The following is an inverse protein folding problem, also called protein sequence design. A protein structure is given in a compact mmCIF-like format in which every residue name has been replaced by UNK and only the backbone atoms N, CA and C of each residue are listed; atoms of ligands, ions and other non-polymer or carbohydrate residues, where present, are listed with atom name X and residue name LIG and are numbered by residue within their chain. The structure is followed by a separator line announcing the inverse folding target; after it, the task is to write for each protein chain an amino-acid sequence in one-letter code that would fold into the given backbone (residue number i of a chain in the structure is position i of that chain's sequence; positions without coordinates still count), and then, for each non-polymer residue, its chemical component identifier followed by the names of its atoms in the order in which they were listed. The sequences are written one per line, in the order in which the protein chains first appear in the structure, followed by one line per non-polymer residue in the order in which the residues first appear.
data_IF_506960171677
#
_entry.id   IF_506960171677
#
_cell.length_a   1.000
_cell.length_b   1.000
_cell.length_c   1.000
_cell.angle_alpha   90.00
_cell.angle_beta   90.00
_cell.angle_gamma   90.00
#
_symmetry.space_group_name_H-M   'P 1'
#
loop_
_entity.id
_entity.type
_entity.pdbx_description
1 polymer ?
#
# COMPACT_ATOMS: atom_id res chain seq x y z
N UNK A 1 -30.61 -23.06 -30.80
CA UNK A 1 -31.24 -23.37 -29.99
C UNK A 1 -30.46 -24.78 -28.96
N UNK A 2 -30.79 -24.42 -27.57
CA UNK A 2 -30.73 -24.03 -26.66
C UNK A 2 -29.86 -24.27 -25.56
N UNK A 3 -29.59 -23.49 -24.62
CA UNK A 3 -29.08 -22.87 -23.59
C UNK A 3 -29.61 -23.73 -22.28
N UNK A 4 -29.30 -24.81 -21.62
CA UNK A 4 -29.17 -25.54 -20.61
C UNK A 4 -28.96 -25.09 -19.48
N UNK A 5 -30.02 -24.59 -18.49
CA UNK A 5 -30.26 -24.30 -16.98
C UNK A 5 -29.21 -24.34 -16.18
N UNK A 6 -28.36 -23.22 -15.75
CA UNK A 6 -27.44 -23.77 -14.46
C UNK A 6 -28.53 -23.63 -13.02
N UNK A 7 -28.36 -24.57 -12.40
CA UNK A 7 -30.08 -24.12 -11.20
C UNK A 7 -28.75 -23.88 -9.89
N UNK A 8 -29.34 -22.74 -9.73
CA UNK A 8 -29.19 -21.94 -8.22
C UNK A 8 -29.39 -22.71 -7.65
N UNK A 9 -28.98 -23.51 -6.68
CA UNK A 9 -28.77 -23.79 -5.23
C UNK A 9 -28.31 -22.97 -4.09
N UNK A 10 -29.71 -22.34 -3.32
CA UNK A 10 -29.45 -21.39 -2.55
C UNK A 10 -28.96 -22.38 -0.96
N UNK A 11 -27.61 -21.86 -0.41
CA UNK A 11 -27.29 -21.65 1.01
C UNK A 11 -27.03 -20.61 1.47
N UNK A 12 -28.21 -20.44 2.55
CA UNK A 12 -28.12 -19.57 3.58
C UNK A 12 -26.74 -19.55 4.51
N UNK A 13 -26.56 -18.08 4.94
CA UNK A 13 -25.10 -18.17 5.28
C UNK A 13 -24.73 -16.65 5.72
N UNK A 14 -24.87 -15.73 6.64
CA UNK A 14 -24.54 -14.45 7.05
C UNK A 14 -24.89 -13.52 6.14
N UNK A 15 -26.15 -13.25 6.12
CA UNK A 15 -26.57 -11.96 5.40
C UNK A 15 -26.33 -10.89 7.02
N UNK A 16 -24.85 -10.34 7.04
CA UNK A 16 -24.41 -9.25 8.17
C UNK A 16 -24.84 -7.75 7.29
N UNK A 17 -25.85 -7.36 8.17
CA UNK A 17 -26.78 -6.21 7.73
C UNK A 17 -25.78 -4.98 7.27
N UNK A 18 -25.25 -4.51 5.90
CA UNK A 18 -24.91 -3.64 5.53
C UNK A 18 -25.85 -2.37 6.18
N UNK A 19 -25.37 -1.17 6.62
CA UNK A 19 -25.95 0.12 6.55
C UNK A 19 -26.79 0.77 5.60
N UNK A 20 -27.86 0.98 5.55
CA UNK A 20 -28.59 1.47 3.74
C UNK A 20 -27.88 3.00 3.49
N UNK A 21 -27.09 3.40 4.54
CA UNK A 21 -26.29 4.69 4.07
C UNK A 21 -25.33 3.86 3.50
N UNK A 22 -24.54 2.82 3.78
CA UNK A 22 -23.14 2.29 2.82
C UNK A 22 -23.31 2.40 1.62
N UNK A 23 -24.51 1.68 0.99
CA UNK A 23 -25.39 1.50 -0.04
C UNK A 23 -25.53 2.65 -1.04
N UNK A 24 -25.96 3.73 -0.21
CA UNK A 24 -26.60 4.95 -1.15
C UNK A 24 -25.28 5.58 -1.40
N UNK A 25 -23.87 5.23 -0.68
CA UNK A 25 -23.07 5.98 -0.90
C UNK A 25 -22.48 5.33 -1.98
N UNK A 26 -22.09 4.09 -1.78
CA UNK A 26 -21.49 3.21 -3.06
C UNK A 26 -22.46 3.60 -4.73
N UNK A 27 -23.23 3.72 -4.35
CA UNK A 27 -24.41 3.42 -6.08
C UNK A 27 -24.06 5.29 -6.56
N UNK A 28 -24.07 6.21 -5.38
CA UNK A 28 -23.35 7.48 -6.08
C UNK A 28 -22.47 7.97 -6.00
N UNK A 29 -21.25 6.89 -5.45
CA UNK A 29 -19.70 7.40 -6.31
C UNK A 29 -19.58 6.56 -7.13
N UNK A 30 -20.14 5.30 -7.73
CA UNK A 30 -20.38 4.83 -9.25
C UNK A 30 -20.99 5.43 -10.00
N UNK A 31 -22.09 6.19 -10.04
CA UNK A 31 -22.89 6.85 -10.90
C UNK A 31 -21.98 8.10 -11.18
N UNK A 32 -21.15 8.62 -10.26
CA UNK A 32 -19.89 10.16 -10.54
C UNK A 32 -19.32 9.16 -11.93
N UNK A 33 -18.42 8.27 -11.00
CA UNK A 33 -16.98 7.66 -11.65
C UNK A 33 -17.38 7.38 -13.65
N UNK A 34 -18.76 6.98 -13.69
CA UNK A 34 -19.36 6.75 -15.14
C UNK A 34 -19.52 7.90 -15.91
N UNK A 35 -20.16 9.20 -15.04
CA UNK A 35 -20.71 9.99 -15.60
C UNK A 35 -19.21 10.96 -16.13
N UNK A 36 -18.40 11.02 -15.52
CA UNK A 36 -17.29 11.93 -15.41
C UNK A 36 -16.27 10.81 -16.82
N UNK A 37 -16.40 10.06 -16.71
CA UNK A 37 -15.73 8.59 -17.73
C UNK A 37 -16.55 9.05 -19.17
N UNK A 38 -17.82 9.50 -18.87
CA UNK A 38 -18.60 9.49 -19.96
C UNK A 38 -18.36 10.66 -21.10
N UNK A 39 -18.21 12.02 -20.07
CA UNK A 39 -18.07 13.17 -20.18
C UNK A 39 -17.00 13.44 -20.82
N UNK A 40 -15.98 13.22 -19.54
CA UNK A 40 -14.83 13.05 -20.71
C UNK A 40 -14.20 12.35 -22.00
N UNK A 41 -14.40 11.49 -22.14
CA UNK A 41 -14.76 10.67 -23.45
C UNK A 41 -15.58 11.81 -25.05
N UNK A 42 -16.62 11.85 -24.18
CA UNK A 42 -17.83 13.07 -25.17
C UNK A 42 -16.85 14.16 -25.27
N UNK A 43 -16.53 14.59 -24.45
CA UNK A 43 -15.87 16.28 -24.43
C UNK A 43 -14.22 15.79 -25.70
N UNK A 44 -13.50 14.75 -25.08
CA UNK A 44 -12.69 14.39 -26.32
C UNK A 44 -13.02 14.25 -27.67
N UNK A 45 -13.83 13.46 -27.79
CA UNK A 45 -14.28 13.35 -29.06
C UNK A 45 -14.47 14.26 -29.50
N UNK A 46 -15.60 15.33 -29.33
CA UNK A 46 -16.24 16.66 -30.00
C UNK A 46 -14.73 17.54 -29.81
N UNK A 47 -13.62 17.71 -29.21
CA UNK A 47 -12.75 18.64 -29.11
C UNK A 47 -11.95 18.43 -30.41
N UNK A 48 -11.74 16.86 -30.25
CA UNK A 48 -11.37 15.81 -31.46
C UNK A 48 -11.81 16.26 -33.38
N UNK A 49 -13.46 16.38 -33.20
CA UNK A 49 -13.89 16.92 -34.63
C UNK A 49 -13.72 18.39 -34.79
N UNK A 50 -13.19 18.83 -33.75
CA UNK A 50 -13.55 20.65 -33.84
C UNK A 50 -11.73 20.85 -34.55
N UNK A 51 -11.20 20.54 -33.81
CA UNK A 51 -9.34 21.09 -34.34
C UNK A 51 -8.73 19.68 -35.28
N UNK A 52 -9.07 18.88 -35.05
CA UNK A 52 -8.75 17.93 -36.77
C UNK A 52 -9.44 18.30 -38.32
N UNK A 53 -8.48 18.30 -39.34
CA UNK A 53 -9.20 18.87 -40.74
C UNK A 53 -10.77 18.06 -41.14
N UNK A 54 -11.48 18.53 -41.76
CA UNK A 54 -12.74 18.01 -42.25
C UNK A 54 -12.28 17.50 -43.49
N UNK A 55 -12.99 15.66 -43.04
CA UNK A 55 -12.92 15.10 -44.24
C UNK A 55 -11.81 13.75 -43.88
N UNK A 56 -11.29 13.70 -42.79
CA UNK A 56 -10.70 12.54 -42.24
C UNK A 56 -11.49 11.48 -41.75
N UNK A 57 -11.20 10.22 -41.42
CA UNK A 57 -11.89 9.41 -40.23
C UNK A 57 -12.29 9.39 -39.11
N UNK A 58 -13.16 8.97 -38.62
CA UNK A 58 -13.87 9.63 -37.09
C UNK A 58 -12.64 9.16 -36.06
N UNK A 59 -12.99 10.34 -35.18
CA UNK A 59 -11.23 10.33 -34.26
C UNK A 59 -11.78 9.45 -32.81
N UNK A 60 -11.70 8.49 -33.03
CA UNK A 60 -12.33 7.39 -31.72
C UNK A 60 -10.72 6.92 -30.94
N UNK A 61 -10.01 7.47 -31.62
CA UNK A 61 -8.32 7.17 -30.76
C UNK A 61 -8.42 8.18 -29.67
N UNK A 62 -8.87 9.49 -29.89
CA UNK A 62 -9.09 11.01 -29.02
C UNK A 62 -9.87 10.61 -27.74
N UNK A 63 -11.19 9.88 -27.48
CA UNK A 63 -11.96 9.11 -26.32
C UNK A 63 -11.19 7.76 -25.64
N UNK A 64 -10.73 7.03 -26.54
CA UNK A 64 -9.96 6.24 -26.18
C UNK A 64 -8.95 6.81 -25.44
N UNK A 65 -8.14 7.20 -25.41
CA UNK A 65 -6.94 8.19 -24.63
C UNK A 65 -7.65 8.34 -23.78
N UNK A 66 -8.21 9.51 -23.57
CA UNK A 66 -9.05 10.33 -22.87
C UNK A 66 -9.51 9.37 -21.75
N UNK A 67 -10.08 8.13 -22.02
CA UNK A 67 -10.45 7.30 -21.21
C UNK A 67 -9.81 6.55 -20.51
N UNK A 68 -8.87 6.23 -21.01
CA UNK A 68 -7.72 5.17 -20.36
C UNK A 68 -6.40 6.10 -19.31
N UNK A 69 -6.56 7.55 -19.80
CA UNK A 69 -6.18 8.51 -18.98
C UNK A 69 -6.71 9.17 -17.41
N UNK A 70 -7.59 9.09 -17.73
CA UNK A 70 -8.82 9.06 -16.54
C UNK A 70 -8.75 8.36 -15.44
N UNK A 71 -8.42 7.25 -15.74
CA UNK A 71 -8.43 6.18 -14.57
C UNK A 71 -7.40 6.41 -13.31
N UNK A 72 -5.84 7.09 -13.79
CA UNK A 72 -5.14 7.15 -13.21
C UNK A 72 -5.23 8.61 -11.87
N UNK A 73 -4.06 8.55 -11.46
CA UNK A 73 -3.78 9.54 -10.02
C UNK A 73 -3.07 11.11 -11.15
N UNK A 74 -3.14 12.23 -10.75
CA UNK A 74 -2.83 12.99 -11.31
C UNK A 74 -1.37 12.49 -11.87
N UNK A 75 -0.42 12.10 -10.82
CA UNK A 75 1.37 11.87 -11.40
C UNK A 75 0.70 10.99 -12.58
N UNK A 76 0.06 10.03 -12.12
CA UNK A 76 0.24 8.32 -13.08
C UNK A 76 -0.80 8.98 -14.31
N UNK A 77 -1.49 9.76 -14.50
CA UNK A 77 -2.30 10.35 -15.64
C UNK A 77 -0.88 10.92 -16.38
N UNK A 78 -0.35 11.95 -15.74
CA UNK A 78 0.93 12.93 -16.24
C UNK A 78 1.43 11.73 -17.15
N UNK A 79 2.09 10.71 -16.57
CA UNK A 79 3.64 9.73 -17.01
C UNK A 79 2.79 9.31 -18.01
N UNK A 80 1.49 8.78 -17.68
CA UNK A 80 0.68 7.58 -18.66
C UNK A 80 0.63 8.00 -20.08
N UNK A 81 0.12 9.87 -19.83
CA UNK A 81 0.06 10.33 -21.31
C UNK A 81 0.81 10.95 -22.14
N UNK A 82 2.53 11.24 -21.13
CA UNK A 82 3.26 11.07 -21.85
C UNK A 82 3.93 9.70 -22.52
N UNK A 83 3.95 8.69 -21.79
CA UNK A 83 4.30 7.28 -22.23
C UNK A 83 3.63 7.21 -23.18
N UNK A 84 1.96 7.17 -23.43
CA UNK A 84 1.16 6.79 -24.46
C UNK A 84 1.58 7.62 -25.65
N UNK A 85 1.59 8.83 -25.89
CA UNK A 85 1.67 9.48 -26.82
C UNK A 85 3.58 9.46 -27.24
N UNK A 86 4.41 8.90 -26.63
CA UNK A 86 4.96 8.44 -27.00
C UNK A 86 5.30 7.19 -27.70
N UNK A 87 4.38 6.30 -27.11
CA UNK A 87 4.01 4.90 -27.97
C UNK A 87 3.35 4.94 -29.07
N UNK A 88 2.54 5.59 -29.17
CA UNK A 88 1.28 6.01 -30.43
C UNK A 88 2.76 6.67 -31.24
N UNK A 89 3.33 7.46 -31.67
CA UNK A 89 4.04 8.63 -31.84
C UNK A 89 5.38 7.41 -32.28
N UNK A 90 5.42 6.47 -31.64
CA UNK A 90 6.77 5.41 -32.37
C UNK A 90 5.90 4.77 -33.37
N UNK A 91 5.00 3.74 -33.12
CA UNK A 91 4.36 2.93 -33.55
C UNK A 91 3.97 3.52 -34.54
N UNK A 92 3.59 5.08 -35.11
CA UNK A 92 3.04 5.94 -36.40
C UNK A 92 4.12 5.92 -37.54
N UNK A 93 5.27 6.39 -36.69
CA UNK A 93 6.62 6.13 -37.36
C UNK A 93 6.87 5.40 -38.18
N UNK A 94 7.24 4.25 -37.26
CA UNK A 94 7.64 2.88 -37.69
C UNK A 94 6.71 2.65 -38.69
N UNK A 95 5.27 2.45 -38.55
CA UNK A 95 4.63 2.20 -39.52
C UNK A 95 4.54 3.12 -40.75
N UNK A 96 5.13 4.47 -41.07
CA UNK A 96 5.14 5.41 -41.78
C UNK A 96 6.34 5.22 -42.60
N UNK A 97 7.29 5.03 -41.98
CA UNK A 97 8.66 4.26 -42.31
C UNK A 97 8.23 3.15 -43.40
N UNK A 98 8.00 2.46 -42.78
CA UNK A 98 7.49 0.86 -43.72
C UNK A 98 7.10 0.89 -44.67
N UNK A 99 6.01 1.57 -44.70
CA UNK A 99 5.01 1.82 -45.78
C UNK A 99 5.27 2.45 -47.01
N UNK A 100 6.51 3.36 -46.44
CA UNK A 100 7.22 4.10 -47.30
C UNK A 100 8.17 3.53 -48.11
N UNK A 101 9.44 2.40 -47.80
CA UNK A 101 10.31 1.64 -47.89
C UNK A 101 10.05 0.88 -48.96
N UNK A 102 9.25 0.03 -47.69
CA UNK A 102 9.33 -1.77 -48.17
C UNK A 102 7.67 -1.75 -48.89
N UNK A 103 6.58 -0.93 -48.61
CA UNK A 103 4.99 -1.14 -49.05
C UNK A 103 4.27 -2.42 -48.39
N UNK A 104 3.23 -2.60 -48.26
CA UNK A 104 2.46 -3.46 -47.28
C UNK A 104 2.28 -4.67 -47.69
N UNK A 105 2.94 -5.51 -47.14
CA UNK A 105 2.65 -7.14 -47.10
C UNK A 105 2.58 -7.85 -45.83
N UNK A 106 2.50 -9.39 -45.56
CA UNK A 106 2.12 -9.91 -44.43
C UNK A 106 3.76 -9.92 -43.68
N UNK A 107 4.80 -10.13 -44.25
CA UNK A 107 6.00 -10.12 -43.97
C UNK A 107 6.49 -8.87 -43.11
N UNK A 108 6.36 -7.78 -44.03
CA UNK A 108 6.91 -6.21 -43.46
C UNK A 108 5.59 -5.81 -41.97
N UNK A 109 4.07 -6.51 -41.95
CA UNK A 109 3.56 -5.74 -40.79
C UNK A 109 4.02 -6.48 -39.65
N UNK A 110 4.61 -8.00 -40.25
CA UNK A 110 5.86 -8.87 -39.20
C UNK A 110 6.98 -8.13 -38.52
N UNK A 111 7.09 -7.53 -39.32
CA UNK A 111 8.81 -6.62 -38.98
C UNK A 111 8.23 -5.19 -38.28
N UNK A 112 6.84 -4.75 -39.00
CA UNK A 112 6.69 -3.71 -38.11
C UNK A 112 6.55 -3.80 -36.46
N UNK A 113 5.32 -4.81 -36.40
CA UNK A 113 4.84 -5.55 -35.08
C UNK A 113 5.85 -5.31 -34.35
N UNK A 114 7.49 -6.26 -34.33
CA UNK A 114 8.34 -6.83 -34.04
C UNK A 114 9.22 -4.98 -33.68
N UNK A 115 9.49 -4.35 -34.44
CA UNK A 115 9.91 -3.05 -34.41
C UNK A 115 9.37 -2.36 -33.37
N UNK A 116 8.00 -2.32 -33.67
CA UNK A 116 7.49 -1.51 -32.32
C UNK A 116 7.35 -2.37 -31.01
N UNK A 117 7.42 -3.31 -31.20
CA UNK A 117 7.49 -3.92 -29.58
C UNK A 117 9.08 -4.13 -29.01
N UNK A 118 10.20 -3.87 -30.03
CA UNK A 118 11.70 -3.85 -29.95
C UNK A 118 11.96 -2.24 -29.28
N UNK A 119 11.43 -1.17 -29.75
CA UNK A 119 11.26 0.28 -29.43
C UNK A 119 10.52 -0.01 -28.37
N UNK A 120 9.22 -0.29 -28.32
CA UNK A 120 8.76 -0.30 -26.79
C UNK A 120 9.13 -0.54 -25.93
N UNK A 121 10.39 -1.43 -25.91
CA UNK A 121 11.08 -2.02 -24.50
C UNK A 121 11.84 -0.84 -24.56
N UNK A 122 12.70 -0.64 -25.44
CA UNK A 122 14.11 0.39 -25.15
C UNK A 122 13.80 1.62 -24.79
N UNK A 123 12.54 2.38 -25.30
CA UNK A 123 11.47 3.69 -24.93
C UNK A 123 11.17 3.34 -23.03
N UNK A 124 11.19 1.62 -22.67
CA UNK A 124 10.60 1.63 -21.40
C UNK A 124 9.21 2.31 -20.88
N UNK A 125 8.22 2.00 -21.97
CA UNK A 125 7.08 2.30 -22.27
C UNK A 125 6.21 1.68 -20.89
N UNK A 126 6.79 0.35 -20.59
CA UNK A 126 5.87 -0.07 -19.40
C UNK A 126 4.75 -0.54 -19.98
N UNK A 127 3.26 -0.12 -19.34
CA UNK A 127 2.10 -1.00 -19.60
C UNK A 127 1.37 -0.16 -21.07
N UNK A 128 2.33 0.49 -21.85
CA UNK A 128 1.83 1.03 -23.23
C UNK A 128 2.43 0.50 -24.43
N UNK A 129 3.56 -0.44 -24.05
CA UNK A 129 4.53 -0.86 -24.97
C UNK A 129 3.36 -1.39 -25.99
N UNK A 130 2.27 -1.85 -25.59
CA UNK A 130 1.24 -2.67 -27.26
C UNK A 130 0.57 -1.44 -27.39
N UNK A 131 0.75 -0.09 -27.32
CA UNK A 131 -0.10 1.05 -28.40
C UNK A 131 1.12 1.12 -29.12
N UNK A 132 2.47 1.15 -29.17
CA UNK A 132 2.88 1.56 -30.13
C UNK A 132 2.71 0.23 -31.95
N UNK A 133 2.57 -1.07 -31.46
CA UNK A 133 2.61 -2.02 -32.49
C UNK A 133 0.83 -1.68 -33.02
N UNK A 134 0.03 -1.51 -32.01
CA UNK A 134 -1.74 -1.22 -32.33
C UNK A 134 -1.47 0.12 -33.11
N UNK A 135 -0.51 1.18 -32.93
CA UNK A 135 -1.00 2.27 -33.42
C UNK A 135 -0.49 1.85 -34.74
N UNK A 136 0.74 1.27 -35.11
CA UNK A 136 1.46 0.88 -36.36
C UNK A 136 0.30 0.26 -37.38
N UNK A 137 -0.22 -0.27 -36.88
CA UNK A 137 -1.26 -1.58 -37.49
C UNK A 137 -2.06 -0.63 -37.65
N UNK A 138 -2.54 0.37 -37.02
CA UNK A 138 -3.80 1.35 -37.39
C UNK A 138 -3.79 2.04 -38.70
N UNK A 139 -2.27 2.94 -38.45
CA UNK A 139 -1.70 3.32 -40.01
C UNK A 139 -1.57 2.43 -40.97
N UNK A 140 -1.36 1.38 -40.90
CA UNK A 140 -1.40 0.40 -41.93
C UNK A 140 -3.43 0.16 -42.22
N UNK A 141 -3.74 -0.06 -41.68
CA UNK A 141 -5.28 -0.36 -42.02
C UNK A 141 -6.34 0.50 -42.36
N UNK A 142 -6.18 2.03 -42.06
CA UNK A 142 -6.28 2.99 -42.74
C UNK A 142 -5.98 3.66 -43.79
N UNK A 143 -4.56 3.07 -44.25
CA UNK A 143 -3.95 3.66 -45.16
C UNK A 143 -3.78 5.46 -45.03
N UNK A 144 -3.71 5.65 -43.95
CA UNK A 144 -3.35 6.53 -43.59
C UNK A 144 -1.98 7.13 -43.30
N UNK A 145 -0.77 6.11 -43.72
CA UNK A 145 0.75 6.22 -43.97
C UNK A 145 1.11 7.98 -44.70
N UNK A 146 0.57 8.26 -45.34
CA UNK A 146 0.71 9.84 -45.90
C UNK A 146 1.19 10.64 -44.54
N UNK A 147 1.56 11.41 -44.88
CA UNK A 147 2.14 12.24 -43.51
C UNK A 147 1.28 13.26 -42.95
N UNK A 148 -0.04 13.32 -43.83
CA UNK A 148 -1.29 14.28 -43.06
C UNK A 148 -1.90 13.21 -42.09
N UNK A 149 -1.86 11.63 -42.90
CA UNK A 149 -2.47 10.64 -41.70
C UNK A 149 -1.92 10.39 -40.52
N UNK A 150 -0.77 10.42 -40.72
CA UNK A 150 0.79 10.37 -39.39
C UNK A 150 0.26 11.37 -38.19
N UNK A 151 0.45 12.49 -38.94
CA UNK A 151 -0.05 13.54 -37.97
C UNK A 151 -1.54 13.67 -37.57
N UNK A 152 -2.40 13.48 -37.72
CA UNK A 152 -3.64 13.33 -37.79
C UNK A 152 -3.95 12.84 -36.33
N UNK A 153 -3.22 11.12 -36.57
CA UNK A 153 -3.15 10.21 -35.49
C UNK A 153 -2.16 10.94 -34.21
N UNK A 154 -1.06 10.93 -34.33
CA UNK A 154 -0.03 11.95 -33.08
C UNK A 154 -1.37 13.58 -32.48
N UNK A 155 -1.90 13.90 -32.99
CA UNK A 155 -3.19 15.06 -32.68
C UNK A 155 -4.25 14.12 -31.83
N UNK A 156 -4.82 13.14 -32.71
CA UNK A 156 -6.04 12.90 -32.04
C UNK A 156 -5.35 12.17 -30.63
N UNK A 157 -4.16 11.49 -30.69
CA UNK A 157 -3.80 11.14 -29.05
C UNK A 157 -3.87 12.02 -28.49
N UNK A 158 -2.67 13.27 -28.83
CA UNK A 158 -2.22 14.67 -27.87
C UNK A 158 -3.75 15.25 -27.62
N UNK A 159 -4.89 15.28 -28.22
CA UNK A 159 -6.00 16.08 -28.01
C UNK A 159 -6.52 15.07 -26.54
N UNK A 160 -6.60 13.74 -27.05
CA UNK A 160 -7.19 12.81 -25.68
C UNK A 160 -6.63 12.74 -24.67
N UNK A 161 -5.11 13.02 -24.58
CA UNK A 161 -4.34 12.84 -23.49
C UNK A 161 -4.57 14.34 -22.82
N UNK A 162 -4.45 15.05 -23.52
CA UNK A 162 -4.84 16.36 -23.34
C UNK A 162 -5.88 16.67 -22.51
N UNK A 163 -7.22 16.20 -22.79
CA UNK A 163 -8.45 15.93 -22.13
C UNK A 163 -8.95 15.64 -21.17
N UNK A 164 -7.86 14.11 -20.88
CA UNK A 164 -8.32 13.08 -20.04
C UNK A 164 -7.31 13.92 -18.68
N UNK A 165 -6.19 14.92 -19.39
CA UNK A 165 -5.37 15.11 -18.23
C UNK A 165 -6.10 16.34 -17.52
N UNK A 166 -7.16 16.80 -18.24
CA UNK A 166 -7.49 18.51 -17.81
C UNK A 166 -8.64 17.99 -17.05
N UNK A 167 -9.59 16.93 -17.56
CA UNK A 167 -10.43 16.14 -16.89
C UNK A 167 -10.10 16.40 -15.40
N UNK A 168 -8.86 15.13 -15.31
CA UNK A 168 -8.46 14.83 -14.07
C UNK A 168 -7.75 16.02 -12.98
N UNK A 169 -7.68 17.24 -14.08
CA UNK A 169 -6.52 18.43 -13.02
C UNK A 169 -8.05 19.28 -12.76
N UNK A 170 -9.31 19.34 -13.66
CA UNK A 170 -10.35 19.90 -13.35
C UNK A 170 -11.46 19.61 -12.27
N UNK A 171 -11.52 18.03 -12.35
CA UNK A 171 -11.95 17.33 -11.47
C UNK A 171 -11.44 16.34 -10.56
N UNK A 172 -10.48 16.61 -9.66
CA UNK A 172 -9.65 15.74 -8.71
C UNK A 172 -10.82 14.54 -8.59
N UNK A 173 -9.94 13.08 -8.92
CA UNK A 173 -10.67 12.06 -8.54
C UNK A 173 -9.54 12.10 -6.86
N UNK A 174 -10.47 12.26 -6.01
CA UNK A 174 -10.26 12.50 -4.72
C UNK A 174 -11.20 12.50 -4.00
N UNK A 175 -12.01 10.98 -4.08
CA UNK A 175 -12.76 10.94 -3.19
C UNK A 175 -11.98 9.02 -2.70
N UNK A 176 -10.80 9.16 -2.34
CA UNK A 176 -10.35 8.12 -1.43
C UNK A 176 -11.47 8.83 -0.56
N UNK A 177 -11.76 7.60 0.48
CA UNK A 177 -12.59 7.68 2.11
C UNK A 177 -12.14 9.01 2.36
N UNK A 178 -12.26 10.24 2.90
CA UNK A 178 -11.81 10.64 3.98
C UNK A 178 -10.64 10.37 4.68
N UNK A 179 -9.22 10.73 4.38
CA UNK A 179 -8.36 9.53 5.15
C UNK A 179 -8.30 9.33 6.58
N UNK A 180 -8.89 10.84 7.13
CA UNK A 180 -9.59 10.77 8.61
C UNK A 180 -10.55 9.39 8.65
N UNK A 181 -11.61 8.88 8.28
CA UNK A 181 -12.13 7.87 8.12
C UNK A 181 -11.42 6.47 8.19
N UNK A 182 -10.01 6.50 7.52
CA UNK A 182 -9.43 5.39 7.29
C UNK A 182 -8.77 5.10 8.90
N UNK A 183 -7.94 6.47 9.24
CA UNK A 183 -7.21 6.50 10.28
C UNK A 183 -8.36 6.41 11.49
N UNK A 184 -9.54 7.03 11.53
CA UNK A 184 -10.46 6.09 12.72
C UNK A 184 -11.41 4.81 12.33
N UNK A 185 -11.11 4.17 11.35
CA UNK A 185 -11.66 2.70 11.23
C UNK A 185 -10.48 1.77 11.74
N UNK A 186 -9.26 2.23 11.34
CA UNK A 186 -8.03 1.35 12.44
C UNK A 186 -8.00 1.60 13.47
N UNK A 187 -8.00 3.05 14.17
CA UNK A 187 -8.41 3.25 15.30
C UNK A 187 -9.40 2.57 16.36
N UNK A 188 -10.29 2.45 15.74
CA UNK A 188 -11.98 1.29 16.45
C UNK A 188 -11.57 0.16 16.10
N UNK A 189 -10.45 -0.46 15.20
CA UNK A 189 -10.56 -1.94 14.78
C UNK A 189 -9.18 -2.47 15.76
N UNK A 190 -8.71 -1.44 16.22
CA UNK A 190 -7.45 -1.56 17.28
C UNK A 190 -8.16 -1.36 19.04
N UNK A 191 -8.68 -0.85 18.88
CA UNK A 191 -9.14 -0.43 20.06
C UNK A 191 -10.53 -1.70 20.59
N UNK A 192 -10.96 -1.96 19.51
CA UNK A 192 -11.79 -3.21 19.20
C UNK A 192 -11.54 -4.52 20.02
N UNK A 193 -10.37 -4.88 19.16
CA UNK A 193 -9.42 -5.64 19.32
C UNK A 193 -8.95 -5.98 20.90
N UNK A 194 -8.29 -4.67 21.38
CA UNK A 194 -7.73 -4.28 22.92
C UNK A 194 -8.53 -4.85 24.20
N UNK A 195 -10.07 -4.24 23.25
CA UNK A 195 -10.72 -4.42 24.48
C UNK A 195 -11.64 -5.64 24.67
N UNK A 196 -11.38 -6.53 23.31
CA UNK A 196 -11.98 -7.63 23.34
C UNK A 196 -10.88 -8.57 24.38
N UNK A 197 -9.72 -8.67 23.96
CA UNK A 197 -8.65 -9.05 24.86
C UNK A 197 -8.99 -9.09 26.53
N UNK A 198 -9.03 -7.83 26.44
CA UNK A 198 -8.77 -6.84 27.64
C UNK A 198 -10.34 -7.39 29.23
N UNK A 199 -11.41 -7.88 28.05
CA UNK A 199 -13.14 -8.56 28.69
C UNK A 199 -12.40 -9.96 28.91
N UNK A 200 -11.81 -10.83 27.97
CA UNK A 200 -11.36 -12.34 27.87
C UNK A 200 -10.27 -12.34 28.83
N UNK A 201 -9.88 -11.43 29.34
CA UNK A 201 -8.79 -11.62 30.23
C UNK A 201 -9.24 -11.55 31.76
N UNK A 202 -10.67 -10.72 32.11
CA UNK A 202 -10.97 -10.13 33.00
C UNK A 202 -12.34 -11.63 33.21
N UNK A 203 -12.63 -12.28 31.91
CA UNK A 203 -13.46 -13.37 31.96
C UNK A 203 -13.23 -14.30 32.76
N UNK A 204 -13.69 -15.57 32.27
CA UNK A 204 -13.48 -16.93 32.63
C UNK A 204 -12.58 -17.65 31.41
N UNK A 205 -11.56 -18.12 31.94
CA UNK A 205 -10.22 -18.71 30.90
C UNK A 205 -10.97 -20.03 30.01
N UNK A 206 -10.65 -19.42 28.79
CA UNK A 206 -11.23 -20.05 27.83
C UNK A 206 -10.39 -20.76 26.91
N UNK A 207 -10.20 -21.72 26.47
CA UNK A 207 -9.06 -22.70 25.83
C UNK A 207 -9.20 -22.40 24.31
N UNK A 208 -7.59 -21.71 24.14
CA UNK A 208 -7.62 -21.18 23.00
C UNK A 208 -7.77 -20.01 22.52
N UNK A 209 -8.01 -18.93 23.57
CA UNK A 209 -8.22 -17.22 23.38
C UNK A 209 -7.14 -16.97 23.07
N UNK A 210 -5.55 -17.33 23.73
CA UNK A 210 -4.70 -16.14 23.48
C UNK A 210 -4.18 -16.71 22.06
N UNK A 211 -4.33 -17.77 21.56
CA UNK A 211 -4.36 -18.28 20.23
C UNK A 211 -5.26 -17.16 19.29
N UNK A 212 -6.31 -17.21 18.99
CA UNK A 212 -7.28 -16.06 18.73
C UNK A 212 -6.88 -14.79 18.65
N UNK A 213 -6.72 -14.09 19.85
CA UNK A 213 -6.23 -13.51 20.13
C UNK A 213 -4.89 -13.00 19.15
N UNK A 214 -4.19 -13.53 19.05
CA UNK A 214 -2.81 -13.43 18.32
C UNK A 214 -3.25 -13.64 16.92
N UNK A 215 -4.10 -14.42 16.15
CA UNK A 215 -4.42 -15.02 14.99
C UNK A 215 -5.41 -13.23 15.10
N UNK A 216 -6.20 -12.58 15.38
CA UNK A 216 -7.20 -11.43 14.95
C UNK A 216 -5.87 -10.26 15.07
N UNK A 217 -4.75 -10.17 15.69
CA UNK A 217 -4.24 -8.99 15.65
C UNK A 217 -2.76 -9.42 14.51
N UNK A 218 -2.69 -10.71 13.93
CA UNK A 218 -1.84 -10.85 12.74
C UNK A 218 -3.25 -10.40 11.59
N UNK A 219 -4.45 -10.97 11.87
CA UNK A 219 -5.30 -10.44 10.73
C UNK A 219 -5.16 -8.60 10.29
N UNK A 220 -5.47 -8.52 11.67
CA UNK A 220 -5.40 -6.44 11.44
C UNK A 220 -4.30 -5.89 10.73
N UNK A 221 -3.04 -6.26 11.57
CA UNK A 221 -1.35 -5.85 10.82
C UNK A 221 -1.53 -6.26 9.06
N UNK A 222 -1.87 -7.35 8.82
CA UNK A 222 -2.16 -7.22 6.91
C UNK A 222 -2.97 -6.44 6.35
N UNK A 223 -4.04 -6.16 7.18
CA UNK A 223 -5.05 -4.95 6.49
C UNK A 223 -4.87 -3.79 6.89
N UNK A 224 -3.65 -3.55 8.06
CA UNK A 224 -3.18 -1.88 8.05
C UNK A 224 -2.09 -1.86 6.79
N UNK A 225 -1.46 -3.06 6.34
CA UNK A 225 -0.51 -2.79 5.31
C UNK A 225 -1.19 -2.43 3.81
N UNK A 226 -2.21 -2.75 3.61
CA UNK A 226 -3.38 -2.64 2.70
C UNK A 226 -3.33 -1.28 2.64
N UNK A 227 -4.28 -0.76 3.63
CA UNK A 227 -4.71 0.61 3.89
C UNK A 227 -3.85 1.51 3.58
N UNK A 228 -2.39 1.54 4.46
CA UNK A 228 -1.80 1.97 4.26
C UNK A 228 -0.71 2.58 2.85
N UNK A 229 -1.41 1.44 1.95
CA UNK A 229 -0.73 1.71 0.33
C UNK A 229 -2.01 2.25 -0.40
N UNK A 230 -2.87 2.63 -0.27
CA UNK A 230 -3.93 3.18 -0.68
C UNK A 230 -3.84 4.45 -0.03
N UNK A 231 -3.51 4.51 1.21
CA UNK A 231 -3.08 5.89 1.69
C UNK A 231 -1.65 6.96 1.20
N UNK A 232 -0.82 5.83 0.90
CA UNK A 232 0.06 6.71 0.01
C UNK A 232 0.11 7.42 -1.62
N UNK A 233 -0.92 6.26 -1.93
CA UNK A 233 -1.14 6.86 -3.67
C UNK A 233 -2.18 7.86 -3.74
N UNK A 234 -2.93 8.22 -2.50
CA UNK A 234 -3.76 9.45 -1.93
C UNK A 234 -3.38 10.87 -1.64
N UNK A 235 -1.92 10.08 -0.85
CA UNK A 235 -0.97 11.31 -0.22
C UNK A 235 -0.46 11.97 -1.88
N UNK A 236 0.20 11.03 -2.79
CA UNK A 236 0.93 11.47 -3.51
C UNK A 236 -0.23 12.08 -5.57
N UNK A 237 -0.82 12.14 -5.13
CA UNK A 237 -2.42 12.83 -5.51
C UNK A 237 -2.39 14.14 -5.24
N UNK A 238 -2.14 14.27 -4.10
CA UNK A 238 -2.53 15.97 -3.17
C UNK A 238 -0.82 16.75 -3.95
N UNK A 239 0.25 15.89 -3.52
CA UNK A 239 1.40 16.43 -4.09
C UNK A 239 1.91 17.41 -4.97
N UNK A 240 0.87 17.31 -6.17
CA UNK A 240 0.73 17.52 -7.48
C UNK A 240 -0.15 19.07 -7.75
N UNK A 241 -0.97 18.87 -6.79
CA UNK A 241 -2.12 20.41 -7.30
C UNK A 241 -1.44 21.40 -6.91
N UNK A 242 -1.54 22.36 -7.78
CA UNK A 242 -0.49 23.86 -7.27
C UNK A 242 -1.91 24.39 -6.66
N UNK A 243 -2.81 24.60 -6.78
CA UNK A 243 -3.85 25.87 -6.15
C UNK A 243 -4.01 25.32 -4.92
N UNK A 244 -4.10 26.12 -3.86
CA UNK A 244 -4.12 26.69 -2.31
C UNK A 244 -4.51 25.72 -1.48
N UNK A 245 -5.44 24.96 -2.03
CA UNK A 245 -5.57 23.83 -1.21
C UNK A 245 -5.19 22.69 -0.87
N UNK A 246 -3.97 22.47 -1.86
CA UNK A 246 -3.30 21.56 -1.67
C UNK A 246 -2.06 21.79 -0.61
N UNK A 247 -1.61 22.94 0.22
CA UNK A 247 -1.15 23.25 1.30
C UNK A 247 -2.08 22.84 2.83
N UNK A 248 -3.38 22.94 2.51
CA UNK A 248 -4.34 22.13 3.44
C UNK A 248 -4.52 20.64 3.27
N UNK A 249 -4.37 19.95 2.19
CA UNK A 249 -4.60 18.57 2.09
C UNK A 249 -2.99 17.85 2.48
N UNK A 250 -1.62 18.74 1.81
CA UNK A 250 -0.11 17.92 2.64
C UNK A 250 -0.33 18.08 3.84
N UNK A 251 -0.39 19.40 4.65
CA UNK A 251 -0.12 19.70 6.49
C UNK A 251 -1.24 18.15 6.70
N UNK A 252 -2.77 18.30 6.29
CA UNK A 252 -3.58 16.34 6.86
C UNK A 252 -2.75 15.91 6.17
N UNK A 253 -2.06 15.10 5.42
CA UNK A 253 -1.22 14.41 5.20
C UNK A 253 0.06 13.71 6.16
N UNK A 254 0.67 14.81 6.28
CA UNK A 254 1.11 14.66 7.22
C UNK A 254 0.75 14.07 8.68
N UNK A 255 -0.20 14.82 9.03
CA UNK A 255 -0.81 14.63 10.45
C UNK A 255 -1.12 12.59 10.53
N UNK A 256 -1.23 12.49 9.22
CA UNK A 256 -2.40 10.78 8.88
C UNK A 256 -0.88 10.05 8.51
N UNK A 257 -0.33 10.48 8.62
CA UNK A 257 1.53 9.48 7.49
C UNK A 257 1.62 9.26 9.43
N UNK A 258 1.99 10.41 9.98
CA UNK A 258 2.45 10.33 11.47
C UNK A 258 1.31 9.15 11.99
N UNK A 259 -0.19 9.81 12.02
CA UNK A 259 -1.44 8.52 12.66
C UNK A 259 -1.24 7.19 12.21
N UNK A 260 -0.88 7.22 10.86
CA UNK A 260 -0.61 5.33 10.37
C UNK A 260 0.67 4.79 10.71
N UNK A 261 1.62 5.23 11.38
CA UNK A 261 2.94 5.11 11.23
C UNK A 261 2.83 4.77 13.05
N UNK A 262 2.38 5.60 13.90
CA UNK A 262 1.58 5.41 14.76
C UNK A 262 1.18 4.21 15.39
N UNK A 263 0.42 3.87 14.72
CA UNK A 263 -1.06 2.77 14.12
C UNK A 263 -0.05 1.95 13.81
N UNK A 264 1.27 1.58 13.11
CA UNK A 264 1.83 0.21 12.72
C UNK A 264 2.67 0.19 13.80
N UNK A 265 3.02 1.09 14.47
CA UNK A 265 4.96 0.95 15.66
C UNK A 265 3.31 -0.19 16.91
N UNK A 266 1.90 0.53 17.22
CA UNK A 266 0.96 0.06 18.00
C UNK A 266 0.91 -1.74 17.90
N UNK A 267 0.41 -1.76 16.26
CA UNK A 267 0.47 -3.05 16.08
C UNK A 267 1.60 -4.13 15.83
N UNK A 268 2.51 -3.33 15.71
CA UNK A 268 3.70 -4.52 16.41
C UNK A 268 3.92 -5.18 17.53
N UNK A 269 3.88 -3.92 18.44
CA UNK A 269 3.78 -4.22 19.98
C UNK A 269 2.57 -4.97 20.34
N UNK A 270 1.22 -4.45 19.85
CA UNK A 270 0.18 -5.53 20.10
C UNK A 270 0.45 -6.83 19.53
N UNK A 271 1.32 -7.40 18.52
CA UNK A 271 1.72 -8.76 17.97
C UNK A 271 2.50 -9.77 18.82
N UNK A 272 3.76 -8.62 19.49
CA UNK A 272 4.46 -8.93 20.55
C UNK A 272 3.91 -9.71 21.88
N UNK A 273 2.78 -8.73 22.27
CA UNK A 273 1.74 -9.09 23.44
C UNK A 273 1.03 -10.35 23.07
N UNK A 274 0.19 -10.62 22.41
CA UNK A 274 -0.65 -11.32 21.89
C UNK A 274 0.53 -12.88 21.38
N UNK A 275 1.47 -12.61 21.23
CA UNK A 275 2.28 -13.92 21.62
C UNK A 275 2.82 -14.17 22.59
N UNK A 276 3.64 -13.66 23.74
CA UNK A 276 3.30 -13.77 24.68
C UNK A 276 2.49 -14.22 25.61
N UNK A 277 1.17 -14.03 25.26
CA UNK A 277 -0.61 -14.40 25.62
C UNK A 277 -0.72 -15.90 24.81
N UNK A 278 0.02 -16.18 23.93
CA UNK A 278 -0.38 -17.52 23.38
C UNK A 278 1.11 -18.50 23.73
N UNK A 279 2.10 -18.07 23.62
CA UNK A 279 3.47 -18.68 24.53
C UNK A 279 2.88 -18.99 25.50
N UNK A 280 2.53 -18.08 26.88
CA UNK A 280 2.21 -18.57 28.20
C UNK A 280 1.02 -19.55 28.13
N UNK A 281 0.28 -19.54 27.00
CA UNK A 281 -0.97 -20.66 26.67
C UNK A 281 -0.44 -22.16 26.50
N UNK A 282 0.68 -22.10 25.63
CA UNK A 282 1.29 -23.27 24.90
C UNK A 282 1.88 -24.09 26.39
N UNK A 283 2.35 -22.99 27.46
CA UNK A 283 3.37 -23.38 28.70
C UNK A 283 1.93 -24.31 29.37
N UNK A 284 0.83 -24.31 29.62
CA UNK A 284 0.33 -24.96 29.79
C UNK A 284 0.20 -24.53 31.69
N UNK A 285 0.20 -25.71 32.94
CA UNK A 285 0.32 -25.41 34.22
C UNK A 285 1.58 -24.66 34.56
N UNK A 286 2.81 -24.56 33.16
CA UNK A 286 4.07 -24.16 33.73
C UNK A 286 3.70 -22.75 33.33
N UNK A 287 3.00 -21.84 32.09
CA UNK A 287 2.32 -20.89 32.53
C UNK A 287 1.56 -20.31 33.38
N UNK A 288 2.20 -19.63 34.34
CA UNK A 288 1.53 -18.42 35.39
C UNK A 288 0.80 -17.35 35.48
N UNK A 289 0.92 -16.39 33.81
CA UNK A 289 0.43 -15.17 33.74
C UNK A 289 -1.16 -15.64 33.75
N UNK A 290 -1.53 -16.34 32.68
CA UNK A 290 -2.91 -16.48 32.23
C UNK A 290 -3.71 -17.54 33.10
N UNK A 291 -3.39 -18.39 33.44
CA UNK A 291 -3.74 -19.42 35.38
C UNK A 291 -4.16 -18.36 36.33
N UNK A 292 -2.92 -17.29 36.99
CA UNK A 292 -3.25 -16.41 37.63
C UNK A 292 -4.50 -15.46 38.02
N UNK A 293 -5.63 -15.39 38.12
CA UNK A 293 -6.43 -15.07 37.95
C UNK A 293 -6.47 -13.04 38.83
N UNK A 294 -5.53 -13.17 39.20
CA UNK A 294 -4.83 -11.47 39.85
C UNK A 294 -4.22 -10.72 38.66
N UNK A 295 -3.00 -11.81 38.12
CA UNK A 295 -2.22 -11.73 36.87
C UNK A 295 -3.47 -11.18 35.33
N UNK A 296 -4.41 -12.37 35.37
CA UNK A 296 -4.91 -11.83 34.32
C UNK A 296 -5.97 -10.61 34.29
N UNK A 297 -6.33 -10.09 35.45
CA UNK A 297 -7.53 -8.86 35.79
C UNK A 297 -6.35 -8.15 35.61
N UNK A 298 -5.58 -7.70 36.04
CA UNK A 298 -4.65 -6.42 36.19
C UNK A 298 -4.28 -6.21 34.56
N UNK A 299 -3.58 -7.18 34.10
CA UNK A 299 -3.85 -6.94 32.59
C UNK A 299 -4.37 -6.77 31.54
N UNK A 300 -5.54 -7.18 32.09
CA UNK A 300 -6.83 -7.10 31.64
C UNK A 300 -7.23 -5.48 32.01
N UNK A 301 -7.04 -5.18 32.80
CA UNK A 301 -7.29 -3.26 32.82
C UNK A 301 -6.47 -2.38 32.66
N UNK A 302 -4.74 -2.65 32.63
CA UNK A 302 -4.14 -2.35 32.12
C UNK A 302 -4.52 -2.05 30.49
N UNK A 303 -4.71 -3.07 29.76
CA UNK A 303 -5.26 -3.10 28.39
C UNK A 303 -6.40 -2.16 28.05
N UNK A 304 -7.33 -2.51 28.96
CA UNK A 304 -8.69 -1.36 29.11
C UNK A 304 -8.21 -0.16 28.98
N UNK A 305 -7.20 0.38 29.76
CA UNK A 305 -6.68 1.44 29.79
C UNK A 305 -5.94 2.44 28.54
N UNK A 306 -5.33 1.09 27.93
CA UNK A 306 -4.94 1.00 26.76
C UNK A 306 -5.69 1.74 25.17
N UNK A 307 -6.92 0.37 25.52
CA UNK A 307 -7.55 0.65 24.50
C UNK A 307 -8.46 2.31 24.24
N UNK A 308 -8.53 2.65 25.67
CA UNK A 308 -9.32 3.95 25.66
C UNK A 308 -8.87 5.27 25.22
N UNK A 309 -6.93 4.67 25.50
CA UNK A 309 -6.24 5.64 24.96
C UNK A 309 -5.83 5.70 23.36
N UNK A 310 -6.21 4.66 22.56
CA UNK A 310 -6.29 4.53 21.59
C UNK A 310 -7.36 5.43 20.89
N UNK A 311 -8.43 4.98 21.63
CA UNK A 311 -9.86 5.76 20.98
C UNK A 311 -9.30 7.11 21.17
N UNK A 312 -9.39 7.77 21.92
CA UNK A 312 -8.65 9.14 22.28
C UNK A 312 -7.96 9.81 21.07
N UNK A 313 -6.75 8.71 20.90
CA UNK A 313 -5.83 8.97 19.99
C UNK A 313 -6.39 8.93 18.16
N UNK A 314 -7.12 8.15 18.05
CA UNK A 314 -8.02 8.32 17.01
C UNK A 314 -9.41 9.47 16.82
N UNK A 315 -9.72 9.91 18.31
CA UNK A 315 -10.30 11.51 18.16
C UNK A 315 -9.56 12.59 17.53
N UNK A 316 -8.53 12.19 18.84
CA UNK A 316 -7.33 13.69 18.27
C UNK A 316 -6.88 13.43 16.86
N UNK A 317 -6.33 12.47 16.26
CA UNK A 317 -6.33 12.35 15.06
C UNK A 317 -6.60 13.09 14.04
N UNK A 318 -8.88 12.83 14.01
CA UNK A 318 -9.42 13.27 13.28
C UNK A 318 -9.43 15.37 13.54
N UNK A 319 -9.91 15.52 14.48
CA UNK A 319 -9.87 16.79 15.08
C UNK A 319 -9.16 17.97 15.01
N UNK A 320 -7.70 17.44 14.69
CA UNK A 320 -6.69 17.91 13.85
C UNK A 320 -6.71 18.44 12.60
N UNK A 321 -7.56 17.94 11.47
CA UNK A 321 -7.86 18.21 10.43
C UNK A 321 -9.37 19.31 10.22
N UNK A 322 -9.57 19.81 11.43
CA UNK A 322 -11.13 20.47 11.21
C UNK A 322 -10.13 21.69 11.71
N UNK A 323 -10.54 23.16 10.61
CA UNK A 323 -10.54 23.97 10.33
C UNK A 323 -10.56 25.07 12.13
N UNK A 324 -11.42 24.52 12.73
CA UNK A 324 -11.85 25.52 14.08
C UNK A 324 -11.42 24.34 15.28
N UNK A 325 -10.84 23.17 14.78
CA UNK A 325 -10.28 22.40 16.82
C UNK A 325 -9.48 23.20 17.33
N UNK A 326 -9.83 23.13 18.54
CA UNK A 326 -8.55 23.37 19.97
C UNK A 326 -8.88 22.22 20.08
N UNK A 327 -6.91 21.64 19.42
CA UNK A 327 -6.36 20.73 19.88
C UNK A 327 -6.35 20.12 21.03
N UNK A 328 -5.81 21.56 22.38
CA UNK A 328 -6.04 21.56 23.37
C UNK A 328 -7.10 20.39 24.71
N UNK A 329 -8.10 20.19 24.16
CA UNK A 329 -8.85 19.47 25.10
C UNK A 329 -9.01 18.09 24.82
N UNK A 330 -8.35 17.97 22.84
CA UNK A 330 -8.65 16.01 22.40
C UNK A 330 -6.58 15.38 23.18
N UNK A 331 -6.26 17.02 23.42
CA UNK A 331 -4.80 16.39 23.19
C UNK A 331 -4.65 16.40 25.42
N UNK A 332 -5.36 17.02 25.78
CA UNK A 332 -5.20 16.86 27.27
C UNK A 332 -6.30 15.61 27.56
N UNK A 333 -7.53 15.10 26.69
CA UNK A 333 -8.11 14.01 27.44
C UNK A 333 -7.57 12.69 27.00
N UNK A 334 -6.29 12.98 25.79
CA UNK A 334 -5.01 11.74 25.69
C UNK A 334 -4.44 11.67 26.44
N UNK A 335 -3.61 12.46 27.14
CA UNK A 335 -2.69 12.57 28.02
C UNK A 335 -3.33 12.35 29.48
N UNK A 336 -4.48 12.87 30.01
CA UNK A 336 -5.16 11.84 30.95
C UNK A 336 -5.49 10.35 30.78
N UNK A 337 -5.42 9.96 29.86
CA UNK A 337 -5.86 8.43 29.43
C UNK A 337 -4.49 7.59 29.41
N UNK A 338 -3.31 8.49 28.81
CA UNK A 338 -2.31 7.93 28.61
C UNK A 338 -1.43 7.66 30.21
N UNK A 339 -1.93 9.04 31.37
CA UNK A 339 -1.43 8.50 32.70
C UNK A 339 -2.39 7.75 33.38
N UNK A 340 -3.63 7.30 33.61
CA UNK A 340 -4.51 6.33 33.41
C UNK A 340 -3.53 4.77 33.14
N UNK A 341 -3.19 4.80 31.92
CA UNK A 341 -2.81 3.49 31.33
C UNK A 341 -1.02 3.69 32.11
N UNK A 342 -0.65 4.43 32.51
CA UNK A 342 0.81 4.40 32.77
C UNK A 342 0.59 3.79 34.24
N UNK A 343 -0.73 4.46 35.20
CA UNK A 343 -0.82 3.64 36.63
C UNK A 343 -1.35 2.42 36.61
N UNK A 344 -1.59 1.82 35.75
CA UNK A 344 -2.72 0.93 35.58
C UNK A 344 -1.17 -0.13 35.61
N UNK A 345 -0.48 -0.06 34.21
CA UNK A 345 0.40 -0.48 33.65
C UNK A 345 1.63 -0.78 35.36
N UNK A 346 1.94 0.15 36.04
CA UNK A 346 3.05 0.64 37.01
C UNK A 346 2.73 -0.34 38.07
N UNK A 347 1.28 -0.88 38.24
CA UNK A 347 0.75 -1.73 39.30
C UNK A 347 0.81 -3.44 39.06
N UNK A 348 0.76 -2.97 37.24
CA UNK A 348 1.31 -4.49 36.96
C UNK A 348 2.58 -5.03 36.85
N UNK A 349 2.94 -4.50 36.38
CA UNK A 349 4.89 -4.45 36.49
C UNK A 349 5.13 -4.79 38.01
N UNK A 350 4.70 -4.00 38.96
CA UNK A 350 5.15 -4.24 40.81
C UNK A 350 4.69 -5.98 40.76
N UNK A 351 3.25 -6.32 40.48
CA UNK A 351 2.88 -7.34 40.81
C UNK A 351 3.69 -8.52 40.00
N UNK A 352 4.10 -8.42 38.81
CA UNK A 352 5.00 -8.81 37.81
C UNK A 352 6.20 -9.33 38.29
N UNK A 353 7.16 -7.83 38.77
CA UNK A 353 8.20 -8.44 39.50
C UNK A 353 8.27 -9.16 41.00
N UNK A 354 7.11 -8.87 41.65
CA UNK A 354 7.16 -9.56 42.67
C UNK A 354 7.11 -11.32 42.67
N UNK A 355 5.81 -11.63 41.99
CA UNK A 355 6.20 -12.77 40.79
C UNK A 355 7.14 -13.78 40.61
N UNK A 356 7.87 -12.78 39.76
CA UNK A 356 9.62 -13.38 39.22
C UNK A 356 10.64 -13.30 40.02
N UNK A 357 10.37 -12.56 41.25
CA UNK A 357 11.31 -12.85 42.32
C UNK A 357 11.11 -13.90 43.05
N UNK A 358 9.86 -14.33 43.37
CA UNK A 358 9.72 -15.63 43.24
C UNK A 358 10.40 -17.53 42.90
N UNK A 359 10.69 -16.58 41.44
CA UNK A 359 11.41 -18.03 40.97
C UNK A 359 10.85 -18.49 39.71
N UNK A 360 9.95 -17.94 38.89
CA UNK A 360 9.35 -18.28 37.88
C UNK A 360 9.46 -17.40 36.83
N UNK A 361 9.39 -17.75 35.47
CA UNK A 361 9.05 -16.99 34.14
C UNK A 361 9.67 -15.47 33.35
N UNK A 362 11.12 -15.15 34.85
CA UNK A 362 11.37 -13.81 34.45
C UNK A 362 11.25 -13.19 32.90
N UNK A 363 11.86 -14.26 31.96
CA UNK A 363 11.65 -13.26 30.59
C UNK A 363 10.44 -13.40 29.87
N UNK A 364 9.14 -13.69 29.97
CA UNK A 364 7.55 -13.85 29.65
C UNK A 364 7.39 -12.51 29.83
N UNK A 365 7.25 -12.07 32.06
CA UNK A 365 7.09 -11.06 32.16
C UNK A 365 7.62 -9.90 31.96
N UNK A 366 9.32 -10.11 31.42
CA UNK A 366 9.87 -8.73 31.26
C UNK A 366 9.41 -8.66 30.10
N UNK A 367 9.26 -9.36 28.64
CA UNK A 367 8.29 -9.23 27.12
C UNK A 367 6.91 -8.64 27.25
N UNK A 368 6.19 -9.05 28.25
CA UNK A 368 4.82 -8.73 28.57
C UNK A 368 4.83 -7.24 28.78
N UNK A 369 5.98 -6.81 29.59
CA UNK A 369 6.43 -5.37 30.52
C UNK A 369 6.63 -4.11 29.17
N UNK A 370 7.57 -4.83 28.80
CA UNK A 370 8.00 -4.07 27.57
C UNK A 370 7.05 -3.83 26.32
N UNK A 371 6.13 -4.87 25.97
CA UNK A 371 5.44 -4.48 24.98
C UNK A 371 3.92 -3.40 25.40
N UNK A 372 3.43 -3.68 26.27
CA UNK A 372 2.71 -2.95 26.93
C UNK A 372 3.25 -1.59 27.14
N UNK A 373 4.55 -0.92 27.76
CA UNK A 373 5.24 -0.03 27.74
C UNK A 373 5.61 0.90 26.50
N UNK A 374 5.67 -0.38 25.17
CA UNK A 374 5.69 -0.16 24.05
C UNK A 374 3.96 0.86 23.24
N UNK A 375 3.16 0.14 24.02
CA UNK A 375 1.91 0.30 23.33
C UNK A 375 1.58 1.92 24.36
N UNK A 376 1.90 1.85 25.42
CA UNK A 376 1.58 3.25 26.25
C UNK A 376 2.84 4.28 25.47
N UNK A 377 3.46 4.13 25.32
CA UNK A 377 4.77 5.07 24.41
C UNK A 377 4.67 5.44 23.25
N UNK A 378 3.66 4.39 22.19
CA UNK A 378 3.45 4.96 20.84
C UNK A 378 1.83 6.00 20.91
N UNK A 379 1.12 5.70 21.91
CA UNK A 379 0.18 7.05 22.51
C UNK A 379 0.60 8.04 22.59
N UNK A 380 1.55 8.61 23.00
CA UNK A 380 2.47 9.78 23.84
C UNK A 380 2.31 10.75 22.70
N UNK A 381 1.55 12.07 23.36
CA UNK A 381 1.31 13.50 22.25
C UNK A 381 2.59 13.79 22.18
N UNK A 382 3.90 13.50 22.89
CA UNK A 382 5.18 14.22 22.52
C UNK A 382 5.63 13.78 20.88
N UNK A 383 5.11 12.63 20.64
CA UNK A 383 5.81 11.68 19.48
C UNK A 383 4.73 12.99 18.51
N UNK A 384 3.92 13.06 18.72
CA UNK A 384 3.09 13.80 17.71
C UNK A 384 3.54 15.52 17.59
N UNK A 385 4.26 16.06 18.36
CA UNK A 385 4.66 17.77 18.62
C UNK A 385 6.04 17.67 17.94
N UNK A 386 6.69 16.37 18.45
CA UNK A 386 7.68 16.34 17.76
C UNK A 386 7.46 16.03 15.99
N UNK A 387 6.97 15.18 15.78
CA UNK A 387 7.23 15.03 14.53
C UNK A 387 6.45 16.34 13.56
N UNK A 388 5.37 16.83 14.34
CA UNK A 388 4.87 17.99 13.81
C UNK A 388 6.08 19.74 13.74
N UNK A 389 7.23 19.14 14.85
CA UNK A 389 8.11 20.47 14.57
C UNK A 389 8.98 20.07 13.80
N UNK A 390 9.64 18.86 13.88
CA UNK A 390 10.74 17.97 12.71
C UNK A 390 10.28 18.37 11.22
N UNK A 391 8.77 18.31 11.46
CA UNK A 391 8.08 18.68 9.58
C UNK A 391 8.61 20.31 9.43
N UNK A 392 8.34 20.85 10.43
CA UNK A 392 8.05 22.69 10.62
C UNK A 392 9.15 23.07 9.98
N UNK A 393 10.93 22.42 10.97
CA UNK A 393 12.04 22.92 10.69
C UNK A 393 12.68 22.69 9.22
N UNK A 394 12.47 21.20 8.89
CA UNK A 394 12.56 20.76 7.69
C UNK A 394 11.96 21.31 6.24
N UNK A 395 11.13 21.96 6.55
CA UNK A 395 10.53 22.95 5.15
C UNK A 395 12.07 24.21 5.00
N UNK A 396 12.79 23.99 5.37
CA UNK A 396 14.37 24.60 4.56
C UNK A 396 15.31 23.69 3.82
N UNK A 397 14.94 22.56 3.73
CA UNK A 397 16.02 21.72 3.23
C UNK A 397 15.71 20.61 1.95
N UNK A 398 14.42 20.14 2.09
CA UNK A 398 14.11 18.95 0.64
C UNK A 398 13.00 18.74 0.35
N UNK A 399 12.71 18.55 -0.67
CA UNK A 399 11.49 18.49 -1.63
C UNK A 399 10.75 17.02 -1.31
N UNK A 400 11.31 15.96 -0.51
CA UNK A 400 11.56 14.44 -0.50
C UNK A 400 10.99 14.13 1.19
N UNK A 401 10.06 13.40 1.02
CA UNK A 401 9.56 12.69 2.75
C UNK A 401 10.42 11.51 3.02
N UNK A 402 10.94 11.37 3.84
CA UNK A 402 11.48 10.80 4.66
C UNK A 402 11.52 9.02 4.07
N UNK A 403 12.40 8.68 3.54
CA UNK A 403 11.81 6.86 3.05
C UNK A 403 10.96 6.17 4.42
N UNK A 404 10.29 5.40 4.60
CA UNK A 404 9.82 4.35 5.47
C UNK A 404 11.02 4.10 6.66
N UNK A 405 10.93 3.66 7.94
CA UNK A 405 11.64 2.66 8.39
C UNK A 405 11.31 1.33 8.33
N UNK A 406 10.36 1.03 7.69
CA UNK A 406 9.94 -0.51 7.54
C UNK A 406 10.49 -0.54 6.17
N UNK A 407 10.38 0.20 5.13
CA UNK A 407 10.95 -0.10 3.63
C UNK A 407 12.60 -0.27 4.17
N UNK A 408 13.09 0.44 4.80
CA UNK A 408 14.45 0.45 4.64
C UNK A 408 15.06 -0.90 5.44
N UNK A 409 14.15 -1.10 6.68
CA UNK A 409 14.25 -2.36 7.48
C UNK A 409 13.76 -3.55 6.54
N UNK A 410 12.90 -3.80 5.66
CA UNK A 410 12.67 -4.40 4.64
C UNK A 410 13.46 -5.01 3.73
N UNK A 411 14.18 -3.73 3.51
CA UNK A 411 15.18 -4.00 2.67
C UNK A 411 16.97 -4.02 3.19
N UNK A 412 17.19 -3.70 3.99
CA UNK A 412 17.96 -4.34 4.66
C UNK A 412 17.93 -5.76 4.98
N UNK A 413 16.69 -5.95 5.68
CA UNK A 413 16.47 -7.66 5.78
C UNK A 413 16.49 -8.64 4.72
N UNK A 414 16.01 -8.21 3.37
CA UNK A 414 15.70 -9.02 2.18
C UNK A 414 17.63 -9.03 1.55
N UNK A 415 18.16 -8.25 1.91
CA UNK A 415 19.69 -7.73 1.21
C UNK A 415 20.52 -8.59 2.59
N UNK A 416 20.22 -8.71 3.67
CA UNK A 416 20.86 -9.56 4.48
C UNK A 416 20.64 -11.05 4.42
N UNK A 417 19.28 -11.26 4.01
CA UNK A 417 19.25 -12.43 3.53
C UNK A 417 19.70 -13.32 2.10
N UNK A 418 19.71 -12.27 1.13
CA UNK A 418 20.65 -12.38 0.07
C UNK A 418 21.82 -12.67 0.73
N UNK A 419 22.65 -11.51 1.76
CA UNK A 419 23.91 -12.42 2.04
C UNK A 419 24.16 -13.37 2.34
N UNK A 420 23.39 -13.87 3.59
CA UNK A 420 23.25 -14.89 3.94
C UNK A 420 23.40 -16.05 3.22
N UNK A 421 22.48 -16.17 2.46
CA UNK A 421 22.37 -17.02 1.34
C UNK A 421 23.06 -17.41 -0.02
N UNK A 422 24.02 -16.17 0.06
CA UNK A 422 25.12 -15.94 -0.43
C UNK A 422 25.85 -16.43 -0.21
N UNK A 423 26.37 -16.53 1.25
CA UNK A 423 27.26 -16.89 1.83
C UNK A 423 27.72 -18.26 2.12
N UNK A 424 26.19 -18.72 2.86
CA UNK A 424 26.09 -20.30 2.59
C UNK A 424 26.80 -21.46 1.34
N UNK A 425 25.59 -20.60 0.18
CA UNK A 425 25.87 -21.35 -1.21
C UNK A 425 27.38 -21.13 -1.65
N UNK A 426 28.38 -20.13 -1.10
CA UNK A 426 29.66 -20.30 -1.23
C UNK A 426 30.50 -21.38 -0.57
N UNK A 427 29.99 -21.15 1.00
CA UNK A 427 30.77 -22.64 1.99
C UNK A 427 30.71 -24.05 1.55
N UNK A 428 29.56 -24.13 0.76
CA UNK A 428 28.82 -25.44 0.27
C UNK A 428 30.14 -25.91 -1.00
N UNK A 429 29.53 -24.59 -1.98
CA UNK A 429 30.83 -24.45 -3.39
C UNK A 429 32.10 -25.01 -2.80
N UNK A 430 32.66 -24.01 -1.88
CA UNK A 430 34.09 -24.63 -1.41
C UNK A 430 34.27 -26.01 -1.19
N UNK A 431 33.01 -26.39 0.55
CA UNK A 431 33.30 -27.38 0.61
C UNK A 431 33.25 -28.88 -0.37
N UNK A 432 32.31 -28.68 -1.49
CA UNK A 432 32.78 -29.69 -2.18
C UNK A 432 33.86 -29.84 -3.20
N UNK A 433 34.44 -28.31 -3.81
CA UNK A 433 35.53 -28.52 -4.26
C UNK A 433 36.85 -28.81 -3.35
N UNK A 434 37.26 -28.76 -1.82
CA UNK A 434 37.68 -29.65 -1.17
C UNK A 434 37.81 -30.87 -1.55
N UNK A 435 36.30 -31.93 -1.05
CA UNK A 435 36.12 -33.12 -0.60
C UNK A 435 36.14 -33.35 -2.60
N UNK A 436 35.84 -32.89 -3.68
CA UNK A 436 37.00 -33.18 -5.10
C UNK A 436 38.00 -32.97 -5.06
N UNK A 437 38.86 -32.07 -5.04
CA UNK A 437 40.19 -32.61 -4.33
C UNK A 437 40.56 -33.45 -3.93
N UNK A 438 40.46 -33.90 -2.55
CA UNK A 438 40.63 -34.90 -1.78
C UNK A 438 40.46 -36.55 -2.50
N UNK A 439 39.63 -36.59 -3.04
CA UNK A 439 38.88 -37.47 -3.91
C UNK A 439 39.83 -37.46 -5.17
N UNK A 440 40.52 -37.23 -5.64
CA UNK A 440 41.35 -36.85 -7.03
C UNK A 440 42.07 -38.05 -6.65
N UNK A 441 42.52 -39.11 -7.39
CA UNK A 441 43.55 -40.22 -7.17
C UNK A 441 44.83 -39.91 -7.97
N UNK A 442 45.67 -40.14 -7.44
CA UNK A 442 47.20 -39.61 -7.75
C UNK A 442 47.47 -40.37 -8.89
N UNK A 443 47.14 -39.87 -10.24
CA UNK A 443 47.96 -40.81 -11.24
C UNK A 443 49.35 -40.00 -11.84
N UNK A 444 49.95 -41.16 -11.66
CA UNK A 444 51.58 -40.83 -12.51
C UNK A 444 52.89 -40.03 -12.05
N UNK A 445 53.43 -40.97 -11.13
CA UNK A 445 54.66 -40.56 -11.38
C UNK A 445 55.51 -41.43 -11.88
N UNK A 446 55.93 -41.38 -13.46
CA UNK A 446 56.97 -42.15 -13.84
C UNK A 446 58.43 -42.26 -13.47
N UNK A 447 58.25 -44.18 -13.27
CA UNK A 447 59.96 -44.10 -12.50
C UNK A 447 60.93 -43.45 -13.44
N UNK A 448 62.08 -42.85 -12.51
CA UNK A 448 63.22 -42.39 -13.10
C UNK A 448 64.31 -43.52 -14.24
N UNK A 449 65.09 -42.93 -15.17
CA UNK A 449 65.62 -44.16 -16.49
C UNK A 449 66.80 -45.07 -15.13
N UNK A 450 66.99 -46.07 -15.03
CA UNK A 450 67.68 -46.72 -14.71
C UNK A 450 68.46 -47.54 -15.84
N UNK A 451 69.86 -47.13 -15.20
CA UNK A 451 71.21 -47.61 -16.21
C UNK A 451 71.95 -49.17 -15.77
#
# INVERSE_FOLDING_TARGET
MSLVFFRRRAGEGDRGGRSPLRVATEVRSTAYRIARLTITATLSFVLALALLPAGGPQPLLAPLTALLVVQFSVYQTIKASVLRVAAVTSGVLIAVLAAGTIGFSWWTLGLTILAALVIGHVLRLGEHVLEAPISAMLIFALGSASEAGAADRVLETLIGAATGLAATLLVPTVRVRPAEEAVQDVAEKLRKLIADIADGLRGERTEGEAARWQAEAERLARDLGRTDRDLGAAEESVRLNPRTRARRLIDAGVALRNAMETMEHFTLSLRGLTRSLADDERLGDRGRLLTDDELRRELGDALAGIAAGVASYGRLARSDLTRDARPFLAEHELEVRVDVARERRARLTRRLHERAAAGDLWPLYGEVSMDIDRLIENLRVEHRTRAREHWRRHRGASRHLPARPVQVVQQAGQQLRRAAGSAVAAAERGARETEARYNRPEQGEDPPPGG
#
